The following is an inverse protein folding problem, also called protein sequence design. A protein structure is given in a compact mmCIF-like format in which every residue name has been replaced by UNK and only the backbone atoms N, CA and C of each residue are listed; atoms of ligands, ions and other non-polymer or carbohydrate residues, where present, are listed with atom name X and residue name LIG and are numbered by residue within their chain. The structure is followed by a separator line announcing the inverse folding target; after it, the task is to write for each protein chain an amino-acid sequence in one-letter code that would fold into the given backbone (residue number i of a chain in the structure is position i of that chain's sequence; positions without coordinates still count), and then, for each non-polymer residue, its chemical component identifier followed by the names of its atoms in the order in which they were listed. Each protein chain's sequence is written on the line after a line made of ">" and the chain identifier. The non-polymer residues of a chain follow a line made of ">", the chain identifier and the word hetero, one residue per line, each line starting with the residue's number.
data_IF_784941972074
#
_entry.id   IF_784941972074
#
_cell.length_a   1.000
_cell.length_b   1.000
_cell.length_c   1.000
_cell.angle_alpha   90.00
_cell.angle_beta   90.00
_cell.angle_gamma   90.00
#
_symmetry.space_group_name_H-M   'P 1'
#
loop_
_entity.id
_entity.type
_entity.pdbx_description
1 polymer ?
#
# COMPACT_ATOMS: atom_id res chain seq x y z
N UNK A 1 36.88 -29.42 2.59
CA UNK A 1 35.47 -28.97 2.55
C UNK A 1 34.62 -28.59 3.94
N UNK A 2 35.10 -27.00 4.24
CA UNK A 2 33.80 -27.04 5.46
C UNK A 2 32.72 -27.33 5.57
N UNK A 3 31.88 -28.60 6.68
CA UNK A 3 30.69 -28.86 6.95
C UNK A 3 30.13 -27.67 7.48
N UNK A 4 28.82 -27.81 6.76
CA UNK A 4 27.63 -27.10 6.69
C UNK A 4 27.23 -26.51 7.87
N UNK A 5 27.35 -25.88 8.84
CA UNK A 5 26.55 -25.91 9.79
C UNK A 5 24.56 -25.38 9.70
N UNK A 6 23.92 -27.05 9.13
CA UNK A 6 22.60 -26.78 9.11
C UNK A 6 21.99 -26.41 9.97
N UNK A 7 21.82 -26.32 11.37
CA UNK A 7 20.77 -25.77 12.13
C UNK A 7 21.22 -23.89 12.31
N UNK A 8 22.40 -24.00 12.14
CA UNK A 8 22.57 -22.78 11.88
C UNK A 8 21.91 -21.61 10.71
N UNK A 9 22.11 -22.54 9.74
CA UNK A 9 21.97 -21.83 8.34
C UNK A 9 19.83 -22.01 8.34
N UNK A 10 19.38 -23.33 8.91
CA UNK A 10 17.90 -23.08 9.13
C UNK A 10 17.49 -22.36 9.95
N UNK A 11 18.07 -21.84 11.03
CA UNK A 11 17.46 -20.40 12.03
C UNK A 11 18.02 -19.09 11.39
N UNK A 12 18.63 -18.91 10.39
CA UNK A 12 18.99 -17.47 9.44
C UNK A 12 17.74 -17.81 8.39
N UNK A 13 17.59 -18.43 7.98
CA UNK A 13 16.19 -18.86 7.06
C UNK A 13 15.47 -18.33 7.41
N UNK A 14 14.49 -19.50 9.12
CA UNK A 14 13.48 -18.59 9.74
C UNK A 14 13.19 -17.21 9.91
N UNK A 15 14.48 -16.58 10.49
CA UNK A 15 14.83 -15.31 10.69
C UNK A 15 14.24 -14.28 9.50
N UNK A 16 15.18 -15.14 8.32
CA UNK A 16 14.80 -14.50 6.87
C UNK A 16 13.44 -13.83 6.83
N UNK A 17 12.72 -15.44 6.35
CA UNK A 17 11.32 -15.22 6.21
C UNK A 17 10.65 -14.65 7.41
N UNK A 18 10.60 -14.51 8.52
CA UNK A 18 9.84 -13.96 9.31
C UNK A 18 10.08 -12.11 9.37
N UNK A 19 11.41 -11.61 9.29
CA UNK A 19 11.40 -10.34 9.06
C UNK A 19 10.78 -10.12 7.57
N UNK A 20 10.60 -10.67 6.26
CA UNK A 20 9.70 -10.66 5.53
C UNK A 20 8.53 -10.48 5.67
N UNK A 21 7.81 -11.78 6.37
CA UNK A 21 6.71 -11.25 6.91
C UNK A 21 6.26 -10.20 7.26
N UNK A 22 6.92 -9.56 8.13
CA UNK A 22 6.69 -8.38 8.97
C UNK A 22 6.84 -7.46 8.02
N UNK A 23 7.91 -7.17 7.25
CA UNK A 23 8.08 -6.10 6.25
C UNK A 23 6.96 -5.63 5.27
N UNK A 24 6.13 -7.09 5.13
CA UNK A 24 4.82 -7.12 4.16
C UNK A 24 3.90 -6.46 5.06
N UNK A 25 4.03 -6.66 6.54
CA UNK A 25 2.78 -6.02 7.20
C UNK A 25 2.90 -4.67 7.70
N UNK A 26 3.95 -3.91 7.60
CA UNK A 26 4.05 -2.75 7.18
C UNK A 26 3.60 -2.21 5.98
N UNK A 27 3.71 -2.75 5.28
CA UNK A 27 3.32 -2.45 3.93
C UNK A 27 1.98 -1.81 3.60
N UNK A 28 1.39 -0.90 2.28
CA UNK A 28 -0.01 -0.60 2.12
C UNK A 28 -0.82 -1.98 1.36
N UNK A 29 -0.07 -2.99 0.66
CA UNK A 29 -0.83 -4.37 0.41
C UNK A 29 -1.21 -4.98 1.22
N UNK A 30 -0.24 -5.43 2.28
CA UNK A 30 -0.40 -6.05 3.87
C UNK A 30 0.04 -7.61 3.83
N UNK A 31 -0.35 -8.97 4.33
CA UNK A 31 -0.05 -10.04 4.16
C UNK A 31 -1.18 -10.48 4.91
N UNK A 32 -1.05 -12.00 4.51
CA UNK A 32 -2.10 -12.88 4.45
C UNK A 32 -1.64 -13.89 5.96
N UNK A 33 -1.48 -13.52 6.98
CA UNK A 33 -0.67 -14.09 7.96
C UNK A 33 -0.98 -15.00 8.65
N UNK A 34 -2.70 -15.01 8.75
CA UNK A 34 -3.32 -15.79 9.49
C UNK A 34 -3.57 -17.17 9.13
N UNK A 35 -3.52 -17.27 7.66
CA UNK A 35 -3.79 -18.73 7.09
C UNK A 35 -3.22 -19.93 7.55
N UNK A 36 -3.45 -21.15 7.45
CA UNK A 36 -4.97 -21.10 6.62
C UNK A 36 -5.92 -21.18 7.30
N UNK A 37 -6.36 -21.09 8.56
CA UNK A 37 -7.49 -20.11 9.67
C UNK A 37 -8.19 -19.37 9.22
N UNK A 38 -7.62 -17.77 8.62
CA UNK A 38 -8.14 -17.23 8.17
C UNK A 38 -7.98 -16.38 7.18
N UNK A 39 -8.69 -15.52 6.05
CA UNK A 39 -8.29 -15.04 4.87
C UNK A 39 -7.96 -13.72 4.69
N UNK A 40 -8.02 -13.07 6.17
CA UNK A 40 -7.87 -11.46 6.25
C UNK A 40 -6.66 -11.20 6.25
N UNK A 41 -6.32 -10.18 5.03
CA UNK A 41 -5.86 -8.91 5.17
C UNK A 41 -4.58 -8.45 6.37
N UNK A 42 -3.95 -8.70 6.38
CA UNK A 42 -3.25 -7.58 7.50
C UNK A 42 -2.15 -6.17 7.15
N UNK A 43 -2.53 -5.53 7.65
CA UNK A 43 -1.36 -4.50 7.03
C UNK A 43 -1.34 -3.10 8.53
N UNK A 44 -0.18 -2.38 8.05
CA UNK A 44 -0.20 -1.38 9.08
C UNK A 44 0.69 -0.37 7.85
N UNK A 45 -0.27 -0.19 7.17
CA UNK A 45 0.18 1.07 6.12
C UNK A 45 0.89 2.25 6.58
N UNK A 46 2.26 2.05 7.10
CA UNK A 46 3.44 2.23 7.48
C UNK A 46 4.84 3.36 6.62
N UNK A 47 4.79 2.04 5.82
CA UNK A 47 5.22 1.92 4.58
C UNK A 47 5.24 1.83 2.84
N UNK A 48 5.74 2.44 2.25
CA UNK A 48 5.19 2.64 0.71
C UNK A 48 6.27 1.18 0.32
N UNK A 49 5.89 0.46 -0.93
CA UNK A 49 6.71 0.04 -1.43
C UNK A 49 7.54 0.16 -1.98
N UNK A 50 7.73 1.53 -3.15
CA UNK A 50 9.11 2.55 -3.05
C UNK A 50 9.14 3.82 -2.25
N UNK A 51 9.45 2.99 -0.95
CA UNK A 51 10.28 3.96 0.19
C UNK A 51 12.01 4.54 -0.45
N UNK A 52 12.10 5.51 -0.49
CA UNK A 52 13.72 6.43 -1.03
C UNK A 52 14.14 5.91 -0.06
N UNK A 53 13.78 6.19 0.84
CA UNK A 53 14.97 6.54 2.06
C UNK A 53 15.19 4.95 2.82
N UNK A 54 14.38 3.85 2.73
CA UNK A 54 15.08 2.50 3.12
C UNK A 54 15.48 1.93 1.30
N UNK A 55 15.26 2.46 0.59
CA UNK A 55 16.25 1.88 -0.61
C UNK A 55 17.16 2.72 -0.94
N UNK A 56 17.83 4.07 -0.30
CA UNK A 56 19.06 4.67 -0.53
C UNK A 56 19.56 4.20 0.60
N UNK A 57 19.04 3.53 1.83
CA UNK A 57 20.12 3.44 3.08
C UNK A 57 20.45 1.78 2.72
N UNK A 58 19.60 1.28 1.79
CA UNK A 58 20.21 -0.34 1.36
C UNK A 58 21.16 -0.07 0.41
N UNK A 59 20.79 0.72 -0.15
CA UNK A 59 21.87 0.85 -1.55
C UNK A 59 23.07 1.18 -0.79
N UNK A 60 23.32 2.37 -0.20
CA UNK A 60 24.40 3.00 0.82
C UNK A 60 25.11 1.71 1.17
N UNK A 61 24.24 1.00 2.09
CA UNK A 61 24.31 -0.03 3.24
C UNK A 61 25.33 -1.48 2.39
N UNK A 62 25.36 -1.57 1.07
CA UNK A 62 25.65 -2.65 0.10
C UNK A 62 26.79 -2.11 -0.95
N UNK A 63 26.62 -1.14 -1.25
CA UNK A 63 27.53 -0.55 -2.09
C UNK A 63 28.90 0.25 -1.61
N UNK A 64 28.55 0.95 -0.23
CA UNK A 64 30.06 1.45 0.63
C UNK A 64 30.80 0.91 0.78
N UNK A 65 30.52 -0.48 1.14
CA UNK A 65 31.94 -1.13 1.78
C UNK A 65 32.39 -1.92 0.45
N UNK A 66 31.56 -2.01 -0.81
CA UNK A 66 32.66 -2.62 -1.60
C UNK A 66 33.34 -1.38 -2.36
N UNK A 67 33.15 -0.33 -2.74
CA UNK A 67 33.50 1.02 -3.43
C UNK A 67 35.10 1.28 -2.06
N UNK A 68 34.66 1.36 -0.60
CA UNK A 68 35.77 1.35 0.15
C UNK A 68 36.76 0.46 0.09
N UNK A 69 36.50 -0.81 -0.79
CA UNK A 69 37.04 -1.93 -0.63
C UNK A 69 38.22 -1.74 -1.78
N UNK A 70 38.04 -0.94 -2.66
CA UNK A 70 37.97 -0.97 -4.43
C UNK A 70 39.36 0.42 -4.34
N UNK A 71 38.69 1.55 -3.69
CA UNK A 71 39.81 2.48 -3.07
C UNK A 71 40.71 2.19 -2.59
N UNK A 72 40.43 1.11 -1.41
CA UNK A 72 41.71 0.91 -0.73
C UNK A 72 42.57 0.02 -1.33
N UNK A 73 42.20 -1.03 -2.41
CA UNK A 73 43.63 -1.58 -2.56
C UNK A 73 43.95 -0.98 -3.74
N UNK A 74 43.58 0.05 -4.72
CA UNK A 74 44.23 1.07 -5.30
C UNK A 74 45.39 1.80 -4.41
N UNK A 75 45.18 2.66 -3.07
CA UNK A 75 45.79 3.01 -2.43
C UNK A 75 46.73 2.13 -1.73
N UNK A 76 46.97 0.72 -1.92
CA UNK A 76 47.92 0.01 -1.04
C UNK A 76 47.86 0.27 0.28
N UNK A 77 47.19 0.31 0.60
CA UNK A 77 46.09 0.13 2.42
C UNK A 77 46.06 -1.08 2.51
N UNK A 78 47.15 -1.86 3.68
CA UNK A 78 47.05 -3.51 3.68
C UNK A 78 46.52 -3.73 4.94
N UNK A 79 45.53 -2.78 5.47
CA UNK A 79 44.92 -2.87 6.52
C UNK A 79 43.91 -3.94 6.79
N UNK A 80 44.02 -4.74 7.74
CA UNK A 80 42.72 -5.69 7.83
C UNK A 80 41.37 -5.71 8.10
N UNK A 81 40.79 -4.61 7.84
CA UNK A 81 39.25 -4.56 7.97
C UNK A 81 38.47 -5.84 6.78
N UNK A 82 38.89 -6.81 7.49
CA UNK A 82 38.44 -7.89 6.50
C UNK A 82 36.88 -7.96 7.53
N UNK A 83 36.27 -7.51 7.46
CA UNK A 83 34.92 -7.35 7.34
C UNK A 83 33.68 -6.64 8.42
N UNK A 84 34.91 -5.76 9.23
CA UNK A 84 34.23 -4.87 10.31
C UNK A 84 33.78 -3.21 9.51
N UNK A 85 33.64 -3.19 8.36
CA UNK A 85 32.91 -1.63 7.72
C UNK A 85 31.79 -2.76 7.27
N UNK A 86 31.80 -3.85 6.89
CA UNK A 86 30.48 -4.52 6.10
C UNK A 86 29.44 -4.43 6.82
N UNK A 87 30.10 -4.93 8.47
CA UNK A 87 29.09 -5.39 9.95
C UNK A 87 28.53 -4.35 10.24
N UNK A 88 29.43 -2.83 10.47
CA UNK A 88 29.11 -1.44 10.39
C UNK A 88 27.87 -1.41 9.61
N UNK A 89 28.36 -0.74 8.17
CA UNK A 89 27.24 -0.84 7.64
C UNK A 89 25.74 -1.68 8.00
N UNK A 90 25.94 -3.21 8.18
CA UNK A 90 24.78 -3.67 7.84
C UNK A 90 24.23 -3.12 9.52
N UNK A 91 24.49 -3.04 10.60
CA UNK A 91 24.06 -3.35 11.60
C UNK A 91 23.56 -0.98 11.82
N UNK A 92 23.94 -0.46 11.20
CA UNK A 92 23.47 0.98 10.48
C UNK A 92 22.45 0.61 9.82
N UNK A 93 21.62 0.21 9.09
CA UNK A 93 20.99 -0.21 8.01
C UNK A 93 19.85 -1.13 8.79
N UNK A 94 20.14 -1.53 9.91
CA UNK A 94 19.14 -2.00 10.56
C UNK A 94 18.91 -1.32 11.66
N UNK A 95 19.66 -0.50 12.40
CA UNK A 95 19.38 0.58 13.53
C UNK A 95 18.13 1.54 12.56
N UNK A 96 18.60 1.98 11.55
CA UNK A 96 18.27 2.82 10.55
C UNK A 96 16.92 2.83 9.98
N UNK A 97 16.40 1.40 9.71
CA UNK A 97 15.23 0.88 9.59
C UNK A 97 14.25 0.66 10.47
N UNK A 98 14.40 0.19 12.17
CA UNK A 98 14.17 0.53 13.12
C UNK A 98 14.07 1.43 13.69
N UNK A 99 14.38 2.28 13.61
CA UNK A 99 13.68 3.99 13.70
C UNK A 99 12.88 4.42 13.13
N UNK A 100 13.11 4.32 11.59
CA UNK A 100 12.60 4.92 10.61
C UNK A 100 11.11 4.24 10.60
N UNK A 101 10.47 2.90 10.65
CA UNK A 101 9.70 2.03 10.82
C UNK A 101 8.93 2.52 12.50
N UNK A 102 9.73 2.59 13.03
CA UNK A 102 8.94 3.61 14.29
C UNK A 102 8.40 4.69 14.66
N UNK A 103 9.52 5.45 13.89
CA UNK A 103 8.89 6.73 13.73
C UNK A 103 7.90 6.91 12.42
N UNK A 104 7.72 6.22 11.67
CA UNK A 104 6.52 6.07 10.40
C UNK A 104 4.90 5.70 11.74
N UNK A 105 5.32 4.73 12.33
CA UNK A 105 4.26 3.95 12.95
C UNK A 105 3.69 5.29 14.11
N UNK A 106 4.44 6.09 14.48
CA UNK A 106 4.01 7.05 15.61
C UNK A 106 3.41 8.54 14.63
N UNK A 107 4.21 8.52 13.47
CA UNK A 107 3.44 9.84 12.35
C UNK A 107 2.00 9.27 11.84
N UNK A 108 2.20 7.60 11.44
CA UNK A 108 0.96 7.20 10.81
C UNK A 108 -0.28 7.44 12.24
N UNK A 109 -0.09 6.79 13.14
CA UNK A 109 -1.04 6.97 14.53
C UNK A 109 -1.37 8.35 14.30
N UNK A 110 -0.87 9.37 14.30
CA UNK A 110 -1.32 10.99 14.18
C UNK A 110 -1.99 11.07 13.26
N UNK A 111 -1.54 10.51 11.88
CA UNK A 111 -2.10 10.96 10.61
C UNK A 111 -3.36 10.07 10.72
N UNK A 112 -4.09 8.71 11.50
CA UNK A 112 -5.37 7.83 11.33
C UNK A 112 -6.12 8.97 12.12
N UNK A 113 -5.32 9.51 13.68
CA UNK A 113 -6.39 10.26 14.36
C UNK A 113 -6.51 11.55 14.40
N UNK A 114 -5.88 12.24 13.29
CA UNK A 114 -6.13 13.54 12.86
C UNK A 114 -7.42 13.19 11.50
N UNK A 115 -7.29 12.00 11.37
CA UNK A 115 -8.85 11.94 9.97
C UNK A 115 -9.95 11.61 10.76
N UNK A 116 -9.52 10.77 11.85
CA UNK A 116 -11.03 10.33 13.12
C UNK A 116 -11.58 11.30 14.13
N UNK A 117 -11.00 11.90 14.25
CA UNK A 117 -11.33 13.23 15.06
C UNK A 117 -12.14 14.58 14.50
N UNK A 118 -12.22 14.38 12.89
CA UNK A 118 -13.01 15.23 11.79
C UNK A 118 -14.17 14.99 11.36
N UNK A 119 -15.05 16.09 10.71
CA UNK A 119 -16.09 15.51 10.22
C UNK A 119 -16.12 15.83 9.13
N UNK A 120 -16.99 15.02 8.33
CA UNK A 120 -16.69 15.35 6.24
C UNK A 120 -17.95 14.99 6.28
N UNK A 121 -18.08 16.50 6.05
CA UNK A 121 -19.59 16.82 4.82
C UNK A 121 -20.91 16.67 6.21
N UNK A 122 -20.55 16.93 7.06
CA UNK A 122 -21.54 17.04 8.56
C UNK A 122 -21.94 15.54 9.06
N UNK A 123 -20.81 14.50 8.43
CA UNK A 123 -21.12 13.04 8.99
C UNK A 123 -19.43 12.69 9.19
N UNK A 124 -19.45 11.91 10.30
CA UNK A 124 -18.42 11.45 11.40
C UNK A 124 -18.03 10.76 10.49
N UNK A 125 -16.61 10.01 10.13
CA UNK A 125 -16.31 8.70 9.40
C UNK A 125 -16.45 7.59 9.94
N UNK A 126 -17.11 6.85 9.10
CA UNK A 126 -17.33 5.27 9.90
C UNK A 126 -15.99 4.44 9.67
N UNK A 127 -14.97 5.13 8.51
CA UNK A 127 -13.71 4.12 8.95
C UNK A 127 -12.78 5.54 8.04
N UNK A 128 -11.62 5.25 8.30
CA UNK A 128 -10.19 5.85 7.43
C UNK A 128 -9.01 5.09 7.50
N UNK A 129 -8.13 5.67 6.16
CA UNK A 129 -6.70 4.95 6.53
C UNK A 129 -6.00 6.27 5.77
N UNK A 130 -4.72 6.12 6.31
CA UNK A 130 -3.90 6.73 5.84
C UNK A 130 -2.78 6.16 4.97
N UNK A 131 -2.05 6.79 3.67
CA UNK A 131 -1.37 5.73 3.26
C UNK A 131 -0.10 6.65 2.99
N UNK A 132 1.06 6.06 3.03
CA UNK A 132 2.27 6.79 3.09
C UNK A 132 2.67 7.37 1.83
N UNK A 133 3.42 8.38 1.28
CA UNK A 133 3.97 8.64 0.18
C UNK A 133 5.43 7.98 0.33
N UNK A 134 6.05 8.29 -1.06
CA UNK A 134 7.55 7.17 -1.26
C UNK A 134 8.46 8.36 -0.46
N UNK A 135 8.37 9.52 -0.19
CA UNK A 135 9.33 10.32 0.32
C UNK A 135 8.96 10.55 1.60
N UNK A 136 8.27 11.48 1.82
CA UNK A 136 7.70 12.23 3.12
C UNK A 136 7.45 11.38 4.06
N UNK A 137 7.98 11.49 5.34
CA UNK A 137 7.76 11.16 6.58
C UNK A 137 6.11 11.59 6.90
N UNK A 138 5.62 12.56 6.74
CA UNK A 138 4.42 13.31 7.27
C UNK A 138 3.67 13.97 7.04
N UNK A 139 3.64 13.51 5.29
CA UNK A 139 2.71 13.93 4.47
C UNK A 139 1.89 12.30 4.22
N UNK A 140 0.52 11.93 4.50
CA UNK A 140 -0.20 11.19 4.26
C UNK A 140 -1.60 11.05 3.28
N UNK A 141 -1.37 9.88 2.44
CA UNK A 141 -2.95 10.29 1.61
C UNK A 141 -3.75 9.54 2.53
N UNK A 142 -4.86 10.37 3.09
CA UNK A 142 -5.94 10.06 3.92
C UNK A 142 -6.92 9.89 3.00
N UNK A 143 -7.78 9.22 3.38
CA UNK A 143 -9.47 8.16 2.66
C UNK A 143 -9.81 8.06 3.82
N UNK A 144 -11.18 9.05 4.10
CA UNK A 144 -12.26 9.17 5.04
C UNK A 144 -13.24 8.80 4.45
N UNK A 145 -14.09 7.06 5.49
CA UNK A 145 -15.37 7.02 4.40
C UNK A 145 -16.49 6.65 5.25
N UNK A 146 -17.35 7.69 5.10
CA UNK A 146 -18.76 8.25 5.42
C UNK A 146 -19.72 7.08 4.97
N UNK A 147 -20.86 7.27 5.38
CA UNK A 147 -22.17 6.50 4.65
C UNK A 147 -22.15 6.92 3.49
N UNK A 148 -22.58 8.20 3.34
CA UNK A 148 -22.94 8.46 1.78
C UNK A 148 -21.82 8.62 0.82
N UNK A 149 -20.47 9.47 1.09
CA UNK A 149 -19.24 9.44 0.56
C UNK A 149 -17.67 8.91 1.01
N UNK A 150 -17.15 9.14 -0.18
CA UNK A 150 -15.57 8.96 0.19
C UNK A 150 -14.62 10.36 0.28
N UNK A 151 -13.99 11.00 1.03
CA UNK A 151 -13.53 11.70 0.89
C UNK A 151 -11.46 11.55 1.09
N UNK A 152 -11.24 11.83 -0.01
CA UNK A 152 -9.29 11.66 -0.05
C UNK A 152 -8.82 13.01 0.00
N UNK A 153 -8.33 13.63 1.05
CA UNK A 153 -7.44 14.22 1.52
C UNK A 153 -6.12 14.37 1.90
N UNK A 154 -5.30 15.38 1.55
CA UNK A 154 -3.39 14.99 2.36
C UNK A 154 -3.73 15.78 3.78
N UNK A 155 -3.09 14.90 4.34
CA UNK A 155 -2.77 14.60 5.68
C UNK A 155 -1.47 15.66 5.99
N UNK A 156 -1.02 16.45 6.56
CA UNK A 156 0.63 17.07 5.95
C UNK A 156 0.66 17.13 8.11
N UNK A 157 1.25 16.44 8.54
CA UNK A 157 1.48 16.30 10.28
C UNK A 157 2.26 17.38 11.11
N UNK A 158 2.94 18.49 9.70
CA UNK A 158 3.37 19.70 10.22
C UNK A 158 2.88 20.55 10.16
N UNK A 159 1.76 20.79 9.66
CA UNK A 159 0.78 22.11 9.22
C UNK A 159 -0.82 21.71 9.41
N UNK A 160 -1.43 22.84 9.61
CA UNK A 160 -3.18 22.53 9.99
C UNK A 160 -3.82 21.78 9.12
N UNK A 161 -4.60 20.78 9.83
CA UNK A 161 -5.66 19.69 8.81
C UNK A 161 -7.05 20.62 8.48
N UNK A 162 -7.23 20.82 7.17
CA UNK A 162 -8.44 21.25 6.91
C UNK A 162 -9.35 19.97 6.02
N UNK A 163 -10.09 19.48 6.80
CA UNK A 163 -10.78 18.52 6.33
C UNK A 163 -11.81 18.44 5.22
N UNK A 164 -12.16 19.82 4.85
CA UNK A 164 -13.08 20.45 3.59
C UNK A 164 -12.10 20.24 2.41
N UNK A 165 -10.79 20.61 2.30
CA UNK A 165 -10.35 20.67 1.52
C UNK A 165 -9.61 19.29 0.77
N UNK A 166 -10.58 18.31 1.12
CA UNK A 166 -10.70 16.77 0.84
C UNK A 166 -11.57 16.55 -0.83
N UNK A 167 -11.29 15.83 -1.82
CA UNK A 167 -12.08 15.46 -3.10
C UNK A 167 -12.91 14.64 -2.37
N UNK A 168 -13.90 14.84 -2.93
CA UNK A 168 -15.30 13.79 -2.36
C UNK A 168 -15.79 13.09 -3.74
N UNK A 169 -16.45 12.07 -3.17
CA UNK A 169 -16.60 10.96 -3.94
C UNK A 169 -17.80 10.35 -3.63
N UNK A 170 -19.43 10.36 -3.91
CA UNK A 170 -20.37 9.78 -3.80
C UNK A 170 -20.75 8.46 -3.76
N UNK A 171 -21.00 7.58 -2.91
CA UNK A 171 -21.22 5.97 -3.06
C UNK A 171 -22.34 6.28 -4.23
N UNK A 172 -22.60 5.17 -5.30
CA UNK A 172 -23.64 4.94 -6.05
C UNK A 172 -25.04 4.20 -4.83
N UNK A 173 -25.57 4.59 -5.17
CA UNK A 173 -27.42 3.55 -5.05
C UNK A 173 -27.14 2.49 -5.43
N UNK A 174 -27.42 1.51 -4.12
CA UNK A 174 -27.28 -0.14 -4.33
C UNK A 174 -28.23 -0.14 -5.74
N UNK A 175 -27.02 -0.68 -6.77
CA UNK A 175 -28.07 -1.13 -8.03
C UNK A 175 -27.88 -2.83 -8.27
N UNK A 176 -29.14 -3.51 -8.84
CA UNK A 176 -28.87 -4.46 -9.51
C UNK A 176 -27.66 -4.79 -10.02
N UNK A 177 -27.41 -4.04 -10.99
CA UNK A 177 -25.83 -4.21 -11.64
C UNK A 177 -25.46 -4.43 -10.92
N UNK A 178 -24.47 -3.51 -10.21
CA UNK A 178 -23.63 -4.22 -8.95
C UNK A 178 -23.99 -5.08 -8.10
N UNK A 179 -24.42 -5.69 -7.86
CA UNK A 179 -24.63 -7.50 -7.75
C UNK A 179 -24.57 -8.17 -8.66
N UNK A 180 -25.18 -7.71 -9.91
CA UNK A 180 -24.66 -9.08 -11.10
C UNK A 180 -23.21 -8.44 -11.21
N UNK A 181 -22.53 -7.94 -11.58
CA UNK A 181 -21.10 -7.68 -11.25
C UNK A 181 -20.39 -8.16 -10.39
N UNK A 182 -20.67 -7.99 -9.22
CA UNK A 182 -20.37 -8.86 -8.21
C UNK A 182 -20.21 -9.85 -7.80
N UNK A 183 -20.92 -10.83 -8.73
CA UNK A 183 -20.85 -12.15 -8.86
C UNK A 183 -20.12 -12.83 -9.76
N UNK A 184 -19.75 -12.15 -10.36
CA UNK A 184 -18.23 -12.34 -11.70
C UNK A 184 -17.33 -12.83 -10.88
N UNK A 185 -16.44 -14.31 -11.51
CA UNK A 185 -15.19 -14.67 -10.75
C UNK A 185 -14.11 -13.27 -10.91
N UNK A 186 -14.16 -12.17 -12.07
CA UNK A 186 -13.35 -11.10 -11.45
C UNK A 186 -13.80 -10.25 -10.32
N UNK A 187 -14.42 -10.11 -9.92
CA UNK A 187 -15.19 -9.21 -9.01
C UNK A 187 -14.77 -10.33 -7.55
N UNK A 188 -15.42 -11.29 -7.75
CA UNK A 188 -15.09 -11.78 -6.45
C UNK A 188 -13.52 -12.01 -6.10
N UNK A 189 -12.55 -12.11 -7.21
CA UNK A 189 -11.01 -12.04 -6.68
C UNK A 189 -10.60 -10.80 -6.05
N UNK A 190 -10.83 -9.65 -6.87
CA UNK A 190 -10.76 -8.54 -6.91
C UNK A 190 -11.04 -7.84 -5.07
N UNK A 191 -12.62 -8.50 -5.21
CA UNK A 191 -12.91 -8.17 -3.88
C UNK A 191 -12.85 -8.97 -2.40
N UNK A 192 -11.83 -9.89 -2.66
CA UNK A 192 -11.17 -11.16 -1.46
C UNK A 192 -9.20 -10.23 -1.23
N UNK A 193 -8.62 -9.52 -2.53
CA UNK A 193 -7.68 -8.67 -2.39
C UNK A 193 -8.22 -7.02 -1.40
N UNK A 194 -8.80 -6.46 -2.10
CA UNK A 194 -9.55 -4.64 -2.36
C UNK A 194 -9.85 -4.69 -0.67
N UNK A 195 -9.69 -4.11 0.22
CA UNK A 195 -10.00 -3.58 1.82
C UNK A 195 -10.66 -2.12 1.35
N UNK A 196 -10.14 -1.31 1.22
CA UNK A 196 -11.26 -0.18 0.22
C UNK A 196 -11.30 0.40 -0.86
N UNK A 197 -12.71 -0.88 -1.04
CA UNK A 197 -13.50 -0.71 -2.36
C UNK A 197 -14.29 0.22 -2.39
N UNK A 198 -14.21 1.01 -4.02
CA UNK A 198 -15.42 2.06 -3.87
C UNK A 198 -15.83 1.72 -5.10
N UNK A 199 -16.99 1.40 -5.68
CA UNK A 199 -17.83 1.25 -6.14
C UNK A 199 -18.19 2.66 -7.51
N UNK A 200 -18.31 2.55 -8.82
CA UNK A 200 -18.46 3.58 -9.44
C UNK A 200 -20.03 3.18 -10.63
N UNK A 201 -20.57 3.45 -11.01
CA UNK A 201 -21.51 3.51 -12.03
C UNK A 201 -22.03 4.34 -12.92
N UNK A 202 -21.66 4.11 -14.69
CA UNK A 202 -21.94 5.29 -15.46
C UNK A 202 -22.32 4.50 -16.38
N UNK A 203 -23.03 5.44 -17.08
CA UNK A 203 -24.03 4.47 -18.87
C UNK A 203 -22.50 4.68 -19.48
N UNK A 204 -22.87 3.07 -20.52
CA UNK A 204 -21.70 2.19 -21.07
C UNK A 204 -21.14 3.36 -22.16
N UNK A 205 -21.93 4.23 -22.70
CA UNK A 205 -22.20 4.87 -23.92
C UNK A 205 -22.11 4.13 -25.06
N UNK A 206 -22.28 3.42 -25.24
CA UNK A 206 -22.27 2.18 -26.31
C UNK A 206 -23.35 1.52 -26.66
N UNK A 207 -23.92 1.39 -26.03
CA UNK A 207 -25.72 0.65 -26.26
C UNK A 207 -26.40 1.25 -25.19
N UNK A 208 -27.64 1.61 -25.59
CA UNK A 208 -28.50 2.45 -24.78
C UNK A 208 -29.03 1.19 -24.04
N UNK A 209 -29.10 1.48 -22.63
CA UNK A 209 -29.26 0.79 -21.27
C UNK A 209 -28.31 -0.66 -20.75
N UNK A 210 -27.31 -0.51 -20.90
CA UNK A 210 -26.00 -0.65 -20.92
C UNK A 210 -25.21 0.29 -19.78
N UNK A 211 -24.89 -0.38 -18.88
CA UNK A 211 -24.35 0.35 -17.63
C UNK A 211 -22.96 -0.21 -17.36
N UNK A 212 -22.11 0.97 -16.99
CA UNK A 212 -20.68 0.46 -16.79
C UNK A 212 -20.66 0.44 -15.40
N UNK A 213 -20.28 -0.85 -14.84
CA UNK A 213 -20.11 -1.08 -13.49
C UNK A 213 -18.32 -0.79 -13.10
N UNK A 214 -17.69 -0.22 -12.32
CA UNK A 214 -16.75 -0.21 -11.82
C UNK A 214 -16.80 -0.26 -10.28
N UNK A 215 -15.28 -1.22 -9.92
CA UNK A 215 -14.85 -1.23 -8.36
C UNK A 215 -13.37 -1.41 -8.39
N UNK A 216 -12.92 -0.10 -7.55
CA UNK A 216 -11.71 0.23 -7.27
C UNK A 216 -11.40 -0.04 -6.12
N UNK A 217 -9.87 0.06 -5.68
CA UNK A 217 -9.42 -0.18 -4.63
C UNK A 217 -8.78 1.76 -4.10
N UNK A 218 -9.21 2.33 -3.35
CA UNK A 218 -8.99 3.48 -3.24
C UNK A 218 -7.46 3.38 -2.30
N UNK A 219 -6.77 2.27 -2.16
CA UNK A 219 -5.34 2.43 -1.46
C UNK A 219 -4.24 2.64 -2.87
N UNK A 220 -4.48 2.37 -4.31
CA UNK A 220 -3.74 2.39 -5.34
C UNK A 220 -4.32 3.38 -6.06
N UNK A 221 -5.26 4.00 -5.74
CA UNK A 221 -5.64 5.17 -7.11
C UNK A 221 -6.92 5.64 -6.05
N UNK A 222 -8.09 6.84 -7.33
CA UNK A 222 -9.40 7.21 -6.81
C UNK A 222 -9.92 7.64 -8.21
N UNK A 223 -11.05 7.52 -8.42
CA UNK A 223 -12.44 7.98 -9.89
C UNK A 223 -11.18 9.04 -10.46
N UNK A 224 -10.15 9.90 -10.02
CA UNK A 224 -10.20 10.23 -10.94
C UNK A 224 -8.48 10.16 -11.85
N UNK A 225 -7.92 9.20 -10.88
CA UNK A 225 -6.83 8.74 -11.49
C UNK A 225 -6.98 7.11 -11.35
N UNK A 226 -7.72 6.40 -11.90
CA UNK A 226 -7.87 4.98 -11.39
C UNK A 226 -6.53 4.21 -11.59
N UNK A 227 -6.45 3.13 -10.84
CA UNK A 227 -5.08 2.55 -10.64
C UNK A 227 -5.51 0.86 -10.75
N UNK A 228 -6.08 0.63 -10.16
CA UNK A 228 -6.40 -0.75 -9.97
C UNK A 228 -8.34 -0.99 -9.65
N UNK A 229 -8.66 -1.56 -10.58
CA UNK A 229 -10.05 -1.48 -11.27
C UNK A 229 -10.54 -2.91 -11.77
N UNK A 230 -11.60 -3.53 -11.09
CA UNK A 230 -12.27 -4.83 -11.73
C UNK A 230 -14.01 -3.73 -12.26
N UNK A 231 -13.94 -3.94 -13.63
CA UNK A 231 -14.52 -3.63 -14.65
C UNK A 231 -15.84 -4.26 -15.06
N UNK A 232 -17.13 -4.12 -15.39
CA UNK A 232 -18.07 -5.31 -15.82
C UNK A 232 -18.68 -4.07 -16.68
N UNK A 233 -19.37 -4.54 -17.64
CA UNK A 233 -20.87 -3.99 -18.54
C UNK A 233 -22.12 -5.26 -18.59
N UNK A 234 -22.62 -4.18 -18.09
CA UNK A 234 -24.20 -5.38 -17.40
C UNK A 234 -25.44 -4.77 -18.20
N UNK A 235 -25.98 -5.97 -18.90
CA UNK A 235 -26.95 -5.00 -19.75
C UNK A 235 -28.64 -5.04 -19.12
N UNK A 236 -29.05 -4.22 -19.45
CA UNK A 236 -30.48 -3.58 -19.42
C UNK A 236 -31.75 -4.92 -18.37
N UNK A 237 -31.45 -6.06 -19.32
CA UNK A 237 -31.67 -7.47 -18.02
C UNK A 237 -31.10 -7.76 -16.94
N UNK A 238 -29.76 -6.85 -16.06
CA UNK A 238 -29.06 -7.49 -15.18
C UNK A 238 -27.90 -8.19 -15.58
N UNK A 239 -27.90 -8.61 -16.87
CA UNK A 239 -26.35 -9.92 -16.99
C UNK A 239 -25.51 -9.13 -17.08
N UNK A 240 -24.33 -9.81 -17.33
CA UNK A 240 -22.82 -9.42 -17.01
C UNK A 240 -22.14 -10.01 -18.55
N UNK A 241 -22.42 -8.92 -19.84
CA UNK A 241 -22.03 -8.77 -21.37
C UNK A 241 -20.27 -9.57 -21.22
N UNK A 242 -20.18 -8.40 -20.16
CA UNK A 242 -18.23 -8.49 -19.81
C UNK A 242 -17.62 -8.00 -18.66
N UNK A 243 -16.87 -8.68 -17.91
CA UNK A 243 -15.66 -8.50 -16.81
C UNK A 243 -14.39 -8.45 -16.55
N UNK A 244 -13.45 -7.90 -16.76
CA UNK A 244 -12.39 -7.35 -16.83
C UNK A 244 -11.47 -6.66 -15.75
N UNK A 245 -10.44 -7.16 -15.65
CA UNK A 245 -9.35 -5.98 -14.87
C UNK A 245 -8.66 -5.66 -15.11
N UNK A 246 -8.59 -4.29 -15.06
CA UNK A 246 -7.19 -3.77 -15.48
C UNK A 246 -5.96 -2.90 -14.24
N UNK A 247 -4.87 -2.69 -14.65
CA UNK A 247 -3.69 -2.18 -13.34
C UNK A 247 -3.14 -1.15 -14.25
N UNK A 248 -2.76 -0.24 -13.28
CA UNK A 248 -1.84 1.16 -13.99
C UNK A 248 -2.88 1.94 -14.64
N UNK A 249 -2.39 3.47 -15.28
CA UNK A 249 -3.38 4.62 -15.32
C UNK A 249 -4.59 3.91 -16.29
N UNK A 250 -5.53 3.63 -16.20
CA UNK A 250 -6.95 3.46 -16.68
C UNK A 250 -7.57 4.74 -17.29
N UNK A 251 -7.58 5.34 -18.42
CA UNK A 251 -7.99 6.96 -18.72
C UNK A 251 -8.90 7.33 -18.13
N UNK A 252 -9.03 8.27 -17.04
CA UNK A 252 -10.04 8.50 -16.91
C UNK A 252 -11.00 8.93 -18.41
N UNK A 253 -12.31 8.71 -17.99
CA UNK A 253 -13.28 8.75 -19.31
C UNK A 253 -14.31 9.65 -18.47
#
# INVERSE_FOLDING_TARGET
>A
MRAVNWAGAYVIALIGVASHLVLDLTNVYGVRLLLPFSARWLRWDITNVIDFWIWGVLFISVCAPALARLVNAEIGATGQARGGARRAFAVFALVFLTLYEGARSVAHARAVATLESRVYAGTAPSRVAAGPGPVSLFEWRGIAETPELVSIVNVNLLGDFDPAAGRRFYKPEPLSAIEAARRTPVFEEFLRFSQYPFWQVTPSGHVAGETLVEAMDLRFGDPQSPSFVATAIVDANQRVIRAWFQFGKTRPR
#
